data_IF_285106731365
#
_entry.id   IF_285106731365
#
_cell.length_a   1.000
_cell.length_b   1.000
_cell.length_c   1.000
_cell.angle_alpha   90.00
_cell.angle_beta   90.00
_cell.angle_gamma   90.00
#
_symmetry.space_group_name_H-M   'P 1'
#
loop_
_entity.id
_entity.type
_entity.pdbx_description
1 polymer ?
#
# COMPACT_ATOMS: atom_id res chain seq x y z
N UNK A 1 13.01 21.30 4.71
CA UNK A 1 12.49 19.69 4.31
C UNK A 1 10.48 19.83 4.36
N UNK A 2 10.02 19.75 3.08
CA UNK A 2 8.41 19.83 3.21
C UNK A 2 8.01 18.43 3.78
N UNK A 3 7.23 18.65 4.66
CA UNK A 3 6.78 17.27 5.49
C UNK A 3 6.09 16.15 4.57
N UNK A 4 5.86 14.92 4.81
CA UNK A 4 5.46 13.95 3.63
C UNK A 4 3.97 14.37 3.09
N UNK A 5 2.87 14.79 4.06
CA UNK A 5 2.07 15.25 3.56
C UNK A 5 2.14 16.37 2.78
N UNK A 6 2.75 17.46 2.95
CA UNK A 6 3.00 18.40 1.69
C UNK A 6 3.56 18.14 0.30
N UNK A 7 4.08 16.90 0.46
CA UNK A 7 4.53 16.56 -0.91
C UNK A 7 3.54 15.74 -1.92
N UNK A 8 3.39 14.99 -0.87
CA UNK A 8 1.71 14.65 -1.75
C UNK A 8 0.61 15.08 -2.10
N UNK A 9 0.39 16.41 -1.20
CA UNK A 9 -0.56 17.52 -1.44
C UNK A 9 -0.25 17.96 -3.50
N UNK A 10 1.14 17.90 -3.26
CA UNK A 10 1.66 18.72 -4.51
C UNK A 10 1.41 17.51 -5.75
N UNK A 11 1.11 16.06 -5.67
CA UNK A 11 1.51 14.86 -6.71
C UNK A 11 -0.32 14.63 -6.95
N UNK A 12 -1.09 14.65 -6.17
CA UNK A 12 -2.58 14.53 -6.70
C UNK A 12 -2.65 13.89 -8.04
N UNK A 13 -2.52 14.75 -9.17
CA UNK A 13 -2.81 14.70 -10.55
C UNK A 13 -1.81 13.76 -11.07
N UNK A 14 -0.75 14.39 -10.85
CA UNK A 14 0.61 12.96 -11.26
C UNK A 14 0.35 11.30 -10.82
N UNK A 15 0.18 11.35 -9.63
CA UNK A 15 0.01 10.18 -8.82
C UNK A 15 -1.68 9.40 -9.59
N UNK A 16 -2.68 10.31 -9.80
CA UNK A 16 -3.50 9.42 -10.12
C UNK A 16 -3.52 9.05 -11.74
N UNK A 17 -3.16 9.92 -12.58
CA UNK A 17 -2.13 9.28 -13.97
C UNK A 17 -1.52 8.44 -14.12
N UNK A 18 -0.90 8.15 -13.16
CA UNK A 18 0.63 7.03 -13.31
C UNK A 18 -0.37 5.97 -13.07
N UNK A 19 -1.13 5.73 -11.23
CA UNK A 19 -1.71 5.04 -11.05
C UNK A 19 -3.21 4.10 -12.12
N UNK A 20 -3.71 5.23 -12.84
CA UNK A 20 -5.05 4.94 -13.99
C UNK A 20 -4.46 4.41 -14.86
N UNK A 21 -2.70 5.17 -15.63
CA UNK A 21 -2.63 4.73 -17.03
C UNK A 21 -0.97 3.00 -16.89
N UNK A 22 -0.97 2.78 -15.75
CA UNK A 22 0.16 1.89 -15.88
C UNK A 22 -0.70 0.86 -15.60
N UNK A 23 -0.34 0.03 -16.49
CA UNK A 23 -0.98 -1.63 -16.35
C UNK A 23 -0.43 -2.98 -15.05
N UNK A 24 0.74 -2.42 -14.65
CA UNK A 24 1.45 -2.95 -13.79
C UNK A 24 0.15 -2.68 -12.35
N UNK A 25 -0.04 -1.41 -12.46
CA UNK A 25 -0.94 -1.16 -11.00
C UNK A 25 -2.32 -1.82 -11.19
N UNK A 26 -2.98 -2.05 -12.53
CA UNK A 26 -4.43 -2.95 -12.80
C UNK A 26 -4.17 -4.09 -12.12
N UNK A 27 -2.94 -4.74 -12.69
CA UNK A 27 -2.77 -6.24 -12.56
C UNK A 27 -2.26 -6.62 -10.94
N UNK A 28 -1.86 -5.60 -9.90
CA UNK A 28 -2.06 -5.19 -8.44
C UNK A 28 -2.82 -5.34 -7.71
N UNK A 29 -3.99 -4.25 -8.32
CA UNK A 29 -5.20 -4.16 -7.91
C UNK A 29 -6.50 -5.30 -7.99
N UNK A 30 -6.10 -6.16 -9.28
CA UNK A 30 -6.63 -7.50 -9.39
C UNK A 30 -6.75 -8.50 -8.14
N UNK A 31 -5.20 -8.50 -8.28
CA UNK A 31 -4.68 -9.39 -7.15
C UNK A 31 -5.44 -9.07 -6.11
N UNK A 32 -4.89 -7.85 -5.41
CA UNK A 32 -5.63 -7.19 -4.07
C UNK A 32 -6.64 -7.46 -4.29
N UNK A 33 -8.38 -7.10 -5.02
CA UNK A 33 -9.29 -7.36 -5.10
C UNK A 33 -9.62 -9.29 -4.84
N UNK A 34 -8.69 -9.93 -5.52
CA UNK A 34 -9.03 -11.48 -5.84
C UNK A 34 -8.28 -11.94 -4.16
N UNK A 35 -7.19 -11.46 -3.42
CA UNK A 35 -6.91 -12.02 -2.56
C UNK A 35 -8.10 -11.62 -0.96
N UNK A 36 -8.23 -10.44 -1.31
CA UNK A 36 -9.17 -9.53 -0.39
C UNK A 36 -10.37 -10.11 -0.70
N UNK A 37 -10.80 -11.03 -1.33
CA UNK A 37 -12.30 -11.71 -1.12
C UNK A 37 -13.57 -11.34 -0.42
N UNK A 38 -13.92 -9.53 -1.02
CA UNK A 38 -14.62 -8.99 -0.87
C UNK A 38 -16.10 -9.48 -0.75
N UNK A 39 -17.28 -9.08 0.66
CA UNK A 39 -18.01 -9.75 0.58
C UNK A 39 -18.98 -8.48 0.53
N UNK A 40 -20.39 -8.33 0.37
CA UNK A 40 -21.23 -7.60 0.31
C UNK A 40 -21.69 -6.74 1.92
N UNK A 41 -21.19 -7.78 2.91
CA UNK A 41 -21.52 -7.34 4.14
C UNK A 41 -20.27 -6.54 4.95
N UNK A 42 -19.22 -6.70 4.36
CA UNK A 42 -17.84 -6.46 4.61
C UNK A 42 -17.95 -4.74 5.13
N UNK A 43 -17.36 -4.71 6.34
CA UNK A 43 -16.76 -3.34 6.46
C UNK A 43 -15.35 -3.29 6.75
N UNK A 44 -14.70 -2.20 5.29
CA UNK A 44 -13.65 -2.09 5.34
C UNK A 44 -12.99 -0.63 5.04
N UNK A 45 -11.69 -1.03 5.32
CA UNK A 45 -10.48 0.36 5.62
C UNK A 45 -9.34 0.23 4.60
N UNK A 46 -9.54 1.30 3.66
CA UNK A 46 -8.17 1.59 2.87
C UNK A 46 -7.06 2.12 3.64
N UNK A 47 -6.21 1.83 3.59
CA UNK A 47 -4.70 2.65 4.22
C UNK A 47 -3.74 3.30 3.20
N UNK A 48 -3.47 4.16 3.54
CA UNK A 48 -2.64 4.85 2.54
C UNK A 48 -3.07 5.01 1.11
N UNK A 49 -4.64 5.59 1.20
CA UNK A 49 -6.04 5.45 -0.14
C UNK A 49 -5.59 6.31 -1.73
N UNK A 50 -4.87 7.25 -0.80
CA UNK A 50 -4.23 8.15 -2.32
C UNK A 50 -5.68 8.85 -2.98
N UNK A 51 -6.18 9.06 -4.53
CA UNK A 51 -6.97 9.48 -5.19
C UNK A 51 -8.07 7.93 -5.21
N UNK A 52 -7.78 7.12 -4.17
CA UNK A 52 -8.74 6.13 -4.60
C UNK A 52 -8.91 4.86 -5.70
N UNK A 53 -7.91 4.72 -5.58
CA UNK A 53 -7.42 3.98 -6.79
C UNK A 53 -8.22 2.19 -6.67
N UNK A 54 -7.83 1.96 -5.31
CA UNK A 54 -8.05 0.65 -4.76
C UNK A 54 -9.45 1.02 -4.05
N UNK A 55 -10.03 1.97 -3.23
CA UNK A 55 -11.47 2.36 -2.45
C UNK A 55 -12.19 1.96 -3.49
N UNK A 56 -12.08 3.07 -4.59
CA UNK A 56 -13.25 3.12 -5.65
C UNK A 56 -13.50 2.08 -6.68
N UNK A 57 -12.45 0.59 -6.11
CA UNK A 57 -12.65 -0.73 -6.82
C UNK A 57 -13.50 -1.29 -5.73
N UNK A 58 -13.30 -1.61 -4.46
CA UNK A 58 -13.65 -1.79 -3.23
C UNK A 58 -15.41 -1.89 -3.25
N UNK A 59 -15.39 -0.57 -2.88
CA UNK A 59 -16.73 0.40 -3.06
C UNK A 59 -17.82 -0.93 -3.80
N UNK A 60 -18.16 -0.78 -4.82
CA UNK A 60 -19.21 -1.67 -5.18
C UNK A 60 -19.46 -3.35 -4.51
N UNK A 61 -18.10 -3.68 -4.20
CA UNK A 61 -18.23 -5.13 -3.73
C UNK A 61 -18.36 -4.91 -2.15
N UNK A 62 -18.43 -3.79 -1.73
CA UNK A 62 -18.61 -4.41 -0.11
C UNK A 62 -20.02 -3.10 0.43
N UNK A 63 -20.08 -3.33 2.11
CA UNK A 63 -21.15 -2.29 2.89
C UNK A 63 -20.50 -1.07 2.69
N UNK A 64 -19.38 -1.22 3.21
CA UNK A 64 -18.63 0.52 3.20
C UNK A 64 -17.68 0.67 3.44
N UNK A 65 -16.69 1.56 3.25
CA UNK A 65 -14.93 1.80 2.61
C UNK A 65 -15.00 3.10 3.59
N UNK A 66 -13.91 3.04 4.29
CA UNK A 66 -13.52 3.91 5.08
C UNK A 66 -11.62 4.44 4.46
N UNK A 67 -11.69 5.17 3.62
CA UNK A 67 -10.28 5.57 3.16
C UNK A 67 -10.08 6.52 4.18
N UNK A 68 -8.19 6.33 4.27
CA UNK A 68 -7.49 7.00 5.31
C UNK A 68 -6.10 7.69 4.57
N UNK A 69 -5.53 8.40 4.31
CA UNK A 69 -4.70 8.89 3.84
C UNK A 69 -4.02 10.34 4.62
N UNK A 70 -3.36 10.95 4.62
CA UNK A 70 -2.27 11.70 5.28
C UNK A 70 -2.05 12.88 4.57
N UNK A 71 -2.75 12.94 2.98
CA UNK A 71 -2.91 13.84 2.52
C UNK A 71 -4.31 14.68 2.43
N UNK A 72 -4.51 16.04 2.79
CA UNK A 72 -5.93 16.16 2.81
C UNK A 72 -6.01 16.61 1.02
N UNK A 73 -5.47 16.90 0.30
CA UNK A 73 -5.97 16.54 -1.26
C UNK A 73 -6.16 15.26 -1.55
N UNK A 74 -5.25 14.43 -1.72
CA UNK A 74 -5.56 13.19 -2.08
C UNK A 74 -7.19 12.74 -1.64
N UNK A 75 -7.44 12.97 0.23
CA UNK A 75 -8.87 12.55 0.63
C UNK A 75 -9.76 13.49 -0.31
N UNK A 76 -9.57 14.99 -0.32
CA UNK A 76 -11.04 15.33 -1.23
C UNK A 76 -10.71 15.06 -2.47
N UNK A 77 -9.91 14.83 -3.45
CA UNK A 77 -9.62 14.73 -4.38
C UNK A 77 -10.63 12.82 -4.90
N UNK A 78 -10.42 12.21 -3.85
CA UNK A 78 -11.40 11.04 -3.74
C UNK A 78 -12.60 11.03 -3.39
N UNK A 79 -13.48 11.75 -2.28
CA UNK A 79 -14.34 12.27 -1.93
C UNK A 79 -15.28 12.86 -3.23
N UNK A 80 -14.38 13.67 -4.18
CA UNK A 80 -15.22 13.99 -4.85
C UNK A 80 -15.64 13.54 -6.59
N UNK A 81 -14.68 12.24 -6.19
CA UNK A 81 -14.65 10.95 -7.12
C UNK A 81 -15.99 10.43 -6.91
N UNK A 82 -15.67 9.58 -5.45
CA UNK A 82 -16.89 9.02 -5.08
C UNK A 82 -18.40 9.46 -5.13
N UNK A 83 -18.19 10.58 -4.84
CA UNK A 83 -19.33 11.68 -4.89
C UNK A 83 -20.07 11.45 -6.95
N UNK A 84 -19.06 11.82 -7.63
CA UNK A 84 -19.28 11.79 -9.00
C UNK A 84 -19.86 10.53 -9.24
N UNK A 85 -18.83 9.09 -8.81
CA UNK A 85 -19.52 7.88 -9.52
C UNK A 85 -20.83 7.40 -8.37
N UNK A 86 -21.07 8.19 -7.72
CA UNK A 86 -22.34 7.51 -6.82
C UNK A 86 -21.51 6.07 -5.61
N UNK A 87 -20.97 6.44 -5.02
CA UNK A 87 -20.13 5.86 -4.21
C UNK A 87 -20.58 6.24 -3.05
N UNK A 88 -21.76 6.39 -2.43
CA UNK A 88 -22.15 6.49 -1.30
C UNK A 88 -22.02 5.89 0.09
N UNK A 89 -21.16 4.14 0.02
CA UNK A 89 -20.76 3.97 0.80
C UNK A 89 -19.36 4.41 1.23
N UNK A 90 -18.77 5.30 0.51
CA UNK A 90 -17.24 5.62 0.63
C UNK A 90 -17.17 6.96 1.69
N UNK A 91 -16.46 6.59 2.35
CA UNK A 91 -16.03 7.85 3.65
C UNK A 91 -14.40 8.33 3.66
N UNK A 92 -14.07 9.09 3.81
CA UNK A 92 -12.72 9.79 4.15
C UNK A 92 -12.50 10.51 5.46
N UNK A 93 -10.70 9.57 6.06
CA UNK A 93 -10.45 10.50 6.86
C UNK A 93 -9.17 10.81 6.41
N UNK A 94 -8.74 11.84 7.25
CA UNK A 94 -7.15 12.43 6.82
C UNK A 94 -6.45 12.34 8.34
N UNK A 95 -5.71 11.22 8.11
CA UNK A 95 -5.03 11.14 9.17
C UNK A 95 -3.74 10.51 9.06
N UNK A 96 -2.70 10.54 9.87
CA UNK A 96 -1.20 9.65 9.44
C UNK A 96 -1.70 8.06 10.03
N UNK A 97 -0.94 7.50 9.03
CA UNK A 97 -0.90 5.87 9.58
C UNK A 97 -0.65 5.75 11.22
N UNK A 98 0.46 6.26 11.57
CA UNK A 98 1.07 6.02 12.66
C UNK A 98 0.39 6.20 13.97
N UNK A 99 -0.54 7.08 13.77
CA UNK A 99 -2.10 8.01 15.16
C UNK A 99 -3.32 7.18 14.82
N UNK A 100 -3.45 6.70 13.45
CA UNK A 100 -4.66 6.18 13.05
C UNK A 100 -5.38 5.13 13.61
N UNK A 101 -6.34 5.03 14.50
CA UNK A 101 -6.76 3.41 15.55
C UNK A 101 -8.12 3.68 14.86
N UNK A 102 -8.91 2.41 15.47
CA UNK A 102 -10.32 2.05 14.99
C UNK A 102 -10.41 0.77 16.67
N UNK A 103 -11.91 1.02 16.71
CA UNK A 103 -12.33 0.08 18.17
C UNK A 103 -11.79 -1.60 17.08
N UNK A 104 -11.54 -2.41 18.49
CA UNK A 104 -11.36 -3.72 18.13
C UNK A 104 -12.84 -3.89 17.48
N UNK A 105 -12.28 -5.25 16.70
CA UNK A 105 -13.19 -6.03 16.08
C UNK A 105 -14.72 -5.27 15.78
N UNK A 106 -13.66 -3.91 14.65
CA UNK A 106 -14.64 -3.00 13.92
C UNK A 106 -14.99 -3.28 12.52
N UNK A 107 -13.88 -4.35 12.18
CA UNK A 107 -14.00 -4.27 10.71
C UNK A 107 -13.84 -5.37 10.29
N UNK A 108 -13.91 -6.16 8.79
CA UNK A 108 -13.65 -7.39 8.21
C UNK A 108 -12.82 -7.38 7.41
N UNK A 109 -12.49 -5.85 6.80
CA UNK A 109 -11.70 -6.49 5.52
C UNK A 109 -10.35 -5.22 5.90
N UNK A 110 -8.83 -4.75 5.83
CA UNK A 110 -8.22 -4.14 5.76
C UNK A 110 -7.53 -4.80 4.71
N UNK A 111 -7.31 -3.16 3.57
CA UNK A 111 -6.48 -3.46 2.50
C UNK A 111 -5.34 -2.23 2.70
N UNK A 112 -4.45 -2.24 2.16
CA UNK A 112 -3.20 -0.74 1.49
C UNK A 112 -2.86 -0.93 0.48
N UNK A 113 -2.70 -0.72 -0.45
CA UNK A 113 -1.85 -0.52 -1.89
C UNK A 113 -0.80 0.62 -2.17
N UNK A 114 0.38 0.17 -2.17
CA UNK A 114 1.56 1.39 -2.61
C UNK A 114 1.96 2.57 -1.42
N UNK A 115 1.19 2.22 -0.13
CA UNK A 115 1.55 3.27 1.18
C UNK A 115 2.65 2.95 1.82
N UNK A 116 2.18 1.44 2.44
CA UNK A 116 3.30 1.12 3.88
C UNK A 116 4.37 1.22 3.37
N UNK A 117 5.59 1.52 2.08
CA UNK A 117 6.81 1.37 2.39
C UNK A 117 7.40 2.78 2.32
N UNK A 118 6.36 3.82 3.27
CA UNK A 118 6.68 4.79 3.07
C UNK A 118 7.02 4.87 4.74
N UNK A 119 6.43 3.59 5.43
CA UNK A 119 6.62 3.81 7.08
C UNK A 119 7.69 3.19 7.07
N UNK A 120 8.81 3.53 8.31
CA UNK A 120 9.88 2.13 9.04
C UNK A 120 9.69 1.18 9.59
N UNK A 121 10.06 -0.26 9.56
CA UNK A 121 9.61 -1.26 9.47
C UNK A 121 8.96 -1.35 10.85
N UNK A 122 9.67 -0.62 11.88
CA UNK A 122 9.10 -0.71 13.31
C UNK A 122 7.74 -0.31 13.11
N UNK A 123 7.43 0.97 12.39
CA UNK A 123 5.84 1.44 12.36
C UNK A 123 4.91 0.57 11.36
N UNK A 124 5.60 -0.20 10.34
CA UNK A 124 4.93 -0.79 9.78
C UNK A 124 4.32 -2.20 10.96
N UNK A 125 5.39 -2.75 11.43
CA UNK A 125 5.43 -3.33 12.42
C UNK A 125 4.19 -3.22 13.76
N UNK A 126 3.84 -2.18 13.84
CA UNK A 126 3.23 -1.41 14.77
C UNK A 126 1.70 -1.44 14.13
N UNK A 127 1.77 -0.99 12.72
CA UNK A 127 0.41 -0.80 12.21
C UNK A 127 -0.50 -1.73 11.87
N UNK A 128 0.36 -3.28 11.40
CA UNK A 128 0.06 -4.37 11.42
C UNK A 128 -0.32 -5.21 12.49
N UNK A 129 0.03 -4.45 13.70
CA UNK A 129 -0.59 -5.21 15.32
C UNK A 129 -1.79 -4.17 15.43
N UNK A 130 -1.89 -3.33 15.58
CA UNK A 130 -3.03 -2.96 15.42
C UNK A 130 -4.45 -2.99 14.21
N UNK A 131 -3.60 -3.07 13.08
CA UNK A 131 -4.78 -3.89 12.28
C UNK A 131 -5.74 -5.23 12.24
N UNK A 132 -4.35 -6.01 13.11
CA UNK A 132 -5.06 -7.12 13.60
C UNK A 132 -6.22 -7.12 14.17
N UNK A 133 -6.14 -6.10 15.63
CA UNK A 133 -6.91 -5.75 16.78
C UNK A 133 -8.33 -5.27 15.95
N UNK A 134 -8.14 -4.23 14.96
CA UNK A 134 -9.34 -3.71 14.03
C UNK A 134 -10.31 -4.84 13.72
N UNK A 135 -9.56 -6.03 12.99
CA UNK A 135 -10.33 -6.84 12.18
C UNK A 135 -11.05 -7.77 13.17
N UNK A 136 -12.55 -8.01 12.65
CA UNK A 136 -13.61 -9.36 13.34
C UNK A 136 -12.86 -10.62 13.29
N UNK A 137 -13.19 -12.14 13.89
CA UNK A 137 -12.95 -13.05 13.89
C UNK A 137 -13.39 -13.31 12.49
N UNK A 138 -12.06 -14.08 12.03
CA UNK A 138 -12.50 -14.32 10.11
C UNK A 138 -12.34 -13.02 9.56
N UNK A 139 -11.84 -11.51 9.83
CA UNK A 139 -11.90 -10.92 8.98
C UNK A 139 -9.89 -10.67 8.14
N UNK A 140 -9.80 -10.14 7.19
CA UNK A 140 -8.81 -10.34 6.70
C UNK A 140 -7.77 -9.06 6.53
N UNK A 141 -6.41 -9.00 6.49
CA UNK A 141 -5.33 -8.12 6.33
C UNK A 141 -5.15 -8.30 4.55
N UNK A 142 -5.09 -7.57 3.80
CA UNK A 142 -4.33 -7.80 2.53
C UNK A 142 -3.53 -6.62 1.91
N UNK A 143 -2.40 -6.32 1.86
CA UNK A 143 -1.03 -5.57 1.40
C UNK A 143 -0.68 -5.76 0.65
N UNK A 144 -0.39 -5.07 -0.32
CA UNK A 144 -0.21 -4.82 -1.97
C UNK A 144 0.74 -3.60 -1.70
N UNK A 145 2.78 -4.41 -1.68
CA UNK A 145 3.66 -2.88 -1.51
C UNK A 145 4.36 -3.69 -2.83
N UNK A 146 5.61 -2.33 -2.53
CA UNK A 146 7.16 -2.93 -3.07
C UNK A 146 7.84 -3.80 -1.77
N UNK A 147 8.03 -5.02 -2.60
CA UNK A 147 8.12 -6.18 -1.29
C UNK A 147 9.45 -6.78 -2.05
N UNK A 148 10.15 -6.39 -1.65
CA UNK A 148 11.94 -6.41 -1.83
C UNK A 148 12.69 -6.09 -0.84
N UNK A 149 13.64 -6.98 -0.73
CA UNK A 149 14.88 -7.22 0.06
C UNK A 149 16.13 -5.80 -0.27
N UNK A 150 17.26 -5.82 0.23
CA UNK A 150 18.41 -5.16 0.09
C UNK A 150 19.33 -5.73 -0.66
N UNK A 151 18.76 -6.90 -1.61
CA UNK A 151 19.48 -7.75 -2.63
C UNK A 151 20.32 -9.51 -1.78
N UNK A 152 19.32 -9.77 -0.44
CA UNK A 152 19.76 -10.58 -0.05
C UNK A 152 19.26 -11.88 -0.71
N UNK A 153 17.63 -12.29 -1.39
CA UNK A 153 17.63 -13.16 -1.81
C UNK A 153 17.92 -13.08 -3.57
N UNK A 154 18.15 -14.27 -3.98
CA UNK A 154 18.21 -14.20 -5.45
C UNK A 154 16.88 -13.01 -6.57
N UNK A 155 15.50 -13.37 -5.90
CA UNK A 155 14.53 -12.48 -6.45
C UNK A 155 15.09 -10.78 -6.54
N UNK A 156 15.58 -10.49 -5.19
CA UNK A 156 15.48 -9.44 -4.78
C UNK A 156 16.89 -8.68 -5.43
N UNK A 157 17.85 -9.74 -6.04
CA UNK A 157 19.53 -9.42 -7.09
C UNK A 157 18.68 -9.09 -8.62
N UNK A 158 17.47 -10.10 -9.10
CA UNK A 158 17.05 -9.72 -9.82
C UNK A 158 16.37 -8.42 -10.31
N UNK A 159 15.21 -7.73 -8.98
CA UNK A 159 14.92 -6.83 -9.29
C UNK A 159 15.54 -5.64 -9.58
N UNK A 160 16.42 -5.60 -8.56
CA UNK A 160 17.75 -4.63 -7.99
C UNK A 160 18.29 -4.70 -9.80
N UNK A 161 18.93 -5.49 -10.63
CA UNK A 161 19.68 -5.44 -11.59
C UNK A 161 18.30 -5.35 -12.78
N UNK A 162 17.16 -5.30 -12.91
CA UNK A 162 16.28 -5.14 -13.95
C UNK A 162 15.83 -3.66 -13.62
N UNK A 163 15.90 -2.98 -12.48
CA UNK A 163 15.81 -1.45 -12.29
C UNK A 163 17.12 -0.59 -13.10
N UNK A 164 18.27 -1.12 -12.47
CA UNK A 164 19.46 -0.86 -13.00
C UNK A 164 19.42 -0.48 -14.63
N UNK A 165 19.34 -1.62 -15.18
CA UNK A 165 19.28 -1.86 -16.63
C UNK A 165 18.33 -1.01 -17.49
N UNK A 166 17.05 -1.17 -16.68
CA UNK A 166 15.77 0.12 -17.37
C UNK A 166 16.27 1.42 -17.13
N UNK A 167 16.89 1.76 -15.77
CA UNK A 167 17.49 3.21 -15.35
C UNK A 167 18.71 3.69 -16.75
N UNK A 168 19.61 2.57 -16.55
CA UNK A 168 21.00 2.83 -17.76
C UNK A 168 20.33 2.88 -18.80
N UNK A 169 19.32 2.15 -19.92
CA UNK A 169 18.49 2.39 -20.98
C UNK A 169 18.28 4.04 -21.14
N UNK A 170 17.91 4.74 -20.21
CA UNK A 170 17.09 6.10 -20.39
C UNK A 170 18.85 6.97 -20.33
N UNK A 171 20.12 6.71 -20.86
CA UNK A 171 21.14 7.62 -21.12
C UNK A 171 22.00 8.45 -20.11
N UNK A 172 22.20 9.39 -20.05
CA UNK A 172 23.03 10.29 -18.80
C UNK A 172 22.01 10.12 -17.79
N UNK A 173 21.11 10.92 -18.57
CA UNK A 173 19.92 10.64 -16.90
C UNK A 173 19.36 9.71 -16.12
N UNK A 174 19.71 8.70 -16.96
CA UNK A 174 19.37 6.98 -16.00
C UNK A 174 20.69 7.19 -15.04
N UNK A 175 22.11 7.35 -15.64
CA UNK A 175 22.70 6.77 -14.76
C UNK A 175 23.24 7.73 -13.77
N UNK A 176 22.43 9.13 -13.80
CA UNK A 176 22.69 9.86 -12.98
C UNK A 176 21.95 9.65 -11.78
N UNK A 177 20.51 8.70 -12.08
CA UNK A 177 19.30 8.73 -10.78
C UNK A 177 20.03 7.36 -10.25
N UNK A 178 20.98 6.68 -10.99
CA UNK A 178 21.38 5.14 -10.46
C UNK A 178 22.22 5.46 -9.33
N UNK A 179 23.34 6.70 -9.60
CA UNK A 179 24.41 7.64 -8.64
C UNK A 179 23.42 8.31 -7.51
N UNK A 180 22.75 8.56 -7.32
CA UNK A 180 21.71 9.51 -6.85
C UNK A 180 20.72 8.55 -6.05
N UNK A 181 20.74 6.94 -6.61
CA UNK A 181 19.91 6.13 -5.83
C UNK A 181 20.31 5.10 -4.51
N UNK A 182 21.99 5.15 -5.66
CA UNK A 182 22.76 4.32 -4.73
C UNK A 182 23.20 5.03 -3.33
N UNK A 183 23.36 6.41 -3.63
CA UNK A 183 23.74 7.33 -2.68
C UNK A 183 22.43 7.42 -1.52
N UNK A 184 21.48 6.94 -1.94
CA UNK A 184 19.88 7.62 -1.13
C UNK A 184 20.59 6.16 -0.22
N UNK A 185 20.32 5.25 -0.94
CA UNK A 185 20.05 3.47 -0.06
C UNK A 185 21.31 3.92 0.81
N UNK A 186 22.69 3.84 0.13
CA UNK A 186 23.92 4.00 0.82
C UNK A 186 23.84 4.46 1.98
N UNK A 187 23.65 5.85 2.21
CA UNK A 187 23.44 6.76 3.03
C UNK A 187 21.65 6.82 4.20
N UNK A 188 20.95 5.74 4.01
CA UNK A 188 19.99 5.80 4.38
C UNK A 188 18.67 7.01 4.22
N UNK A 189 19.30 7.99 3.63
CA UNK A 189 18.66 9.27 2.89
C UNK A 189 17.40 8.87 2.45
N UNK A 190 16.25 9.10 2.84
CA UNK A 190 15.17 8.66 1.57
C UNK A 190 13.83 8.24 2.57
N UNK A 191 12.68 8.71 1.69
CA UNK A 191 11.40 8.17 2.34
C UNK A 191 10.45 6.79 2.26
N UNK A 192 11.15 6.03 1.49
CA UNK A 192 10.94 5.09 0.83
C UNK A 192 11.67 3.88 1.89
N UNK A 193 10.84 2.82 2.37
CA UNK A 193 11.22 1.71 3.27
C UNK A 193 10.65 0.32 2.47
N UNK A 194 10.92 -0.01 1.40
CA UNK A 194 10.80 -1.30 0.95
C UNK A 194 11.26 -2.34 1.58
N UNK A 195 9.64 -3.65 2.18
CA UNK A 195 10.32 -4.57 2.98
C UNK A 195 9.79 -5.79 2.39
N UNK A 196 10.63 -6.57 2.79
CA UNK A 196 11.02 -8.06 1.99
C UNK A 196 9.58 -8.81 2.19
N UNK A 197 9.17 -9.90 2.01
CA UNK A 197 7.93 -10.81 1.78
C UNK A 197 8.43 -11.54 3.19
N UNK A 198 9.30 -11.82 3.66
CA UNK A 198 9.68 -12.69 4.83
C UNK A 198 9.37 -11.17 5.93
N UNK A 199 9.68 -10.63 6.14
CA UNK A 199 9.35 -9.27 6.98
C UNK A 199 7.86 -9.11 7.13
N UNK A 200 7.05 -9.15 5.92
CA UNK A 200 5.82 -9.01 6.02
C UNK A 200 5.07 -10.48 6.57
N UNK A 201 5.34 -11.50 6.04
CA UNK A 201 4.73 -12.39 6.73
C UNK A 201 5.08 -12.69 7.92
N UNK A 202 6.21 -12.02 8.56
CA UNK A 202 6.92 -12.37 10.20
C UNK A 202 6.04 -11.25 10.78
N UNK A 203 5.37 -9.72 10.32
CA UNK A 203 4.73 -9.33 10.95
C UNK A 203 3.30 -9.58 11.09
N UNK A 204 2.79 -10.36 9.89
CA UNK A 204 1.78 -10.68 10.45
C UNK A 204 1.09 -11.67 11.06
N UNK A 205 2.40 -12.66 11.32
CA UNK A 205 2.50 -13.74 12.42
C UNK A 205 2.33 -13.32 13.42
N UNK A 206 3.53 -12.39 13.96
CA UNK A 206 3.27 -11.84 15.40
C UNK A 206 2.18 -11.29 15.65
N UNK A 207 1.21 -10.75 14.22
CA UNK A 207 0.31 -9.88 15.52
C UNK A 207 -0.69 -10.83 15.54
N UNK A 208 -0.53 -11.88 15.18
CA UNK A 208 -1.30 -13.39 15.86
C UNK A 208 -2.08 -13.42 14.19
N UNK A 209 -1.88 -12.90 13.02
CA UNK A 209 -2.52 -13.55 11.79
C UNK A 209 -2.16 -14.78 11.80
N UNK A 210 -3.79 -15.79 10.94
CA UNK A 210 -3.27 -17.44 10.80
C UNK A 210 -3.53 -17.17 8.92
N UNK A 211 -2.95 -18.35 8.56
CA UNK A 211 -3.44 -18.57 6.73
C UNK A 211 -2.29 -17.53 6.05
N UNK A 212 -1.28 -16.97 6.78
CA UNK A 212 -0.89 -16.16 6.30
C UNK A 212 0.28 -16.45 4.38
N UNK A 213 0.02 -15.97 3.96
CA UNK A 213 0.57 -16.16 2.75
C UNK A 213 1.34 -14.54 1.85
N UNK A 214 2.07 -15.27 0.73
CA UNK A 214 2.72 -14.08 0.16
C UNK A 214 2.43 -14.74 -1.67
N UNK A 215 1.66 -13.45 -2.24
CA UNK A 215 1.69 -14.02 -3.55
C UNK A 215 2.79 -12.53 -4.26
N UNK A 216 3.72 -13.02 -5.34
CA UNK A 216 4.46 -11.60 -6.15
C UNK A 216 3.20 -11.61 -7.41
N UNK A 217 3.28 -10.18 -8.11
CA UNK A 217 2.36 -10.09 -8.51
C UNK A 217 2.94 -9.65 -9.85
N UNK A 218 3.92 -8.47 -9.73
CA UNK A 218 4.58 -7.93 -10.61
C UNK A 218 6.41 -8.11 -10.16
N UNK A 219 6.89 -7.90 -11.25
CA UNK A 219 8.76 -7.49 -10.32
C UNK A 219 9.25 -7.18 -9.04
N UNK A 220 9.03 -5.87 -8.87
CA UNK A 220 8.77 -5.48 -7.40
C UNK A 220 7.70 -5.29 -6.58
N UNK A 221 6.68 -5.79 -6.65
CA UNK A 221 5.40 -5.89 -5.93
C UNK A 221 5.18 -7.21 -5.90
N UNK A 222 4.45 -7.30 -4.52
CA UNK A 222 4.06 -8.73 -4.27
C UNK A 222 3.06 -8.30 -3.43
N UNK A 223 2.23 -9.24 -2.33
CA UNK A 223 0.91 -8.88 -1.82
C UNK A 223 1.27 -10.25 -0.90
N UNK A 224 0.86 -9.60 0.46
CA UNK A 224 0.68 -10.44 2.04
C UNK A 224 -0.67 -10.59 2.20
N UNK A 225 -1.27 -11.36 2.52
CA UNK A 225 -2.32 -11.62 3.30
C UNK A 225 -2.31 -12.50 4.65
N UNK A 226 -3.16 -11.88 5.82
CA UNK A 226 -3.17 -13.03 6.73
C UNK A 226 -5.14 -12.76 7.33
N UNK A 227 -5.13 -13.81 8.12
CA UNK A 227 -6.93 -13.76 8.31
C UNK A 227 -6.83 -14.05 10.13
N UNK A 228 -7.03 -13.27 10.78
CA UNK A 228 -7.79 -13.17 12.24
C UNK A 228 -8.42 -14.17 12.55
N UNK A 229 -7.81 -15.05 13.70
CA UNK A 229 -8.59 -16.57 14.04
C UNK A 229 -9.72 -15.90 14.48
#
# INVERSE_FOLDING_TARGET
MLTLEREWDRRVAEWHSHVTSAAAFGQVLDELIRQSGPKPTDACVDLGAGTGFVTTALAPLVSSVLAVDISAAMAASLAERAAHDGLANVSTEVCDLRDFQLGPASVDLVVSSYALHHLPDAEKQALVTRAARWLRPGGRLVVADMMFGRGGSQRDRQILRQKVIALAAKGPGGWWRIAKNLTRYGLGVGHEYPASPEFWQRALRDAGLVAVGFQPVIAEAGLVRGIRP
#
